data_IF_951483663945
#
_entry.id   IF_951483663945
#
_cell.length_a   1.000
_cell.length_b   1.000
_cell.length_c   1.000
_cell.angle_alpha   90.00
_cell.angle_beta   90.00
_cell.angle_gamma   90.00
#
_symmetry.space_group_name_H-M   'P 1'
#
loop_
_entity.id
_entity.type
_entity.pdbx_description
1 polymer ?
#
# COMPACT_ATOMS: atom_id res chain seq x y z
N UNK A 1 -24.74 9.94 26.68
CA UNK A 1 -24.41 10.39 25.37
C UNK A 1 -24.01 9.22 24.20
N UNK A 2 -24.66 9.09 23.12
CA UNK A 2 -24.49 8.09 22.21
C UNK A 2 -23.62 8.48 21.94
N UNK A 3 -22.63 7.32 21.18
CA UNK A 3 -21.16 7.11 20.43
C UNK A 3 -21.81 8.15 18.90
N UNK A 4 -21.29 9.10 18.65
CA UNK A 4 -21.31 9.56 17.18
C UNK A 4 -20.13 8.70 16.28
N UNK A 5 -20.57 8.39 15.39
CA UNK A 5 -20.06 6.88 14.23
C UNK A 5 -20.14 8.32 13.06
N UNK A 6 -18.99 8.34 12.39
CA UNK A 6 -18.62 9.05 11.48
C UNK A 6 -18.70 7.80 10.40
N UNK A 7 -19.43 7.87 9.49
CA UNK A 7 -19.93 6.94 8.67
C UNK A 7 -19.24 6.97 7.39
N UNK A 8 -18.65 8.11 6.92
CA UNK A 8 -17.14 8.58 6.28
C UNK A 8 -16.27 7.65 5.94
N UNK A 9 -15.44 8.10 7.58
CA UNK A 9 -13.98 7.35 7.77
C UNK A 9 -14.36 6.65 8.73
N UNK A 10 -15.44 6.04 9.15
CA UNK A 10 -15.52 4.17 10.34
C UNK A 10 -14.99 5.09 11.82
N UNK A 11 -14.33 6.48 12.24
CA UNK A 11 -14.30 6.71 13.16
C UNK A 11 -15.38 6.62 14.77
N UNK A 12 -15.40 6.45 15.97
CA UNK A 12 -16.17 6.29 16.85
C UNK A 12 -16.02 7.28 17.36
N UNK A 13 -16.91 8.10 18.87
CA UNK A 13 -16.86 8.96 19.43
C UNK A 13 -16.19 10.40 18.61
N UNK A 14 -16.75 11.15 17.73
CA UNK A 14 -16.20 12.25 16.93
C UNK A 14 -17.19 12.93 17.11
N UNK A 15 -16.36 14.12 18.08
CA UNK A 15 -16.81 15.55 17.55
C UNK A 15 -17.93 16.20 16.55
N UNK A 16 -18.55 16.58 16.52
CA UNK A 16 -18.65 17.27 15.51
C UNK A 16 -18.18 18.58 14.11
N UNK A 17 -17.10 18.63 14.79
CA UNK A 17 -15.72 19.49 14.37
C UNK A 17 -15.09 18.44 13.28
N UNK A 18 -15.06 17.24 13.85
CA UNK A 18 -14.66 16.27 13.15
C UNK A 18 -14.78 15.59 11.41
N UNK A 19 -16.16 16.13 10.99
CA UNK A 19 -16.30 15.79 9.89
C UNK A 19 -15.96 16.95 8.66
N UNK A 20 -14.91 16.79 7.27
CA UNK A 20 -14.43 17.16 6.68
C UNK A 20 -13.25 17.83 7.02
N UNK A 21 -12.65 16.80 8.36
CA UNK A 21 -11.24 17.49 8.90
C UNK A 21 -10.36 16.76 8.38
N UNK A 22 -9.31 16.81 8.46
CA UNK A 22 -7.76 16.56 7.71
C UNK A 22 -8.01 15.03 8.11
N UNK A 23 -8.21 14.54 8.93
CA UNK A 23 -8.22 13.40 10.32
C UNK A 23 -9.21 12.65 9.07
N UNK A 24 -10.50 13.08 9.35
CA UNK A 24 -11.68 12.00 8.53
C UNK A 24 -11.26 11.86 6.77
N UNK A 25 -10.65 13.12 6.46
CA UNK A 25 -9.83 12.85 4.84
C UNK A 25 -9.17 11.94 4.95
N UNK A 26 -7.89 11.98 5.58
CA UNK A 26 -6.94 10.91 5.44
C UNK A 26 -7.70 9.19 6.28
N UNK A 27 -8.49 9.20 7.07
CA UNK A 27 -8.88 7.84 7.19
C UNK A 27 -9.98 7.11 6.12
N UNK A 28 -10.73 7.98 5.39
CA UNK A 28 -11.19 8.11 4.36
C UNK A 28 -10.65 7.33 2.85
N UNK A 29 -9.68 7.94 2.87
CA UNK A 29 -8.82 7.53 1.99
C UNK A 29 -7.62 6.22 2.14
N UNK A 30 -7.55 5.60 3.44
CA UNK A 30 -7.14 4.89 3.81
C UNK A 30 -8.52 3.38 3.81
N UNK A 31 -9.22 3.85 4.54
CA UNK A 31 -10.10 2.44 4.25
C UNK A 31 -10.32 2.41 2.71
N UNK A 32 -10.17 3.74 1.82
CA UNK A 32 -10.75 3.76 0.16
C UNK A 32 -9.48 3.06 -0.25
N UNK A 33 -8.35 2.72 0.13
CA UNK A 33 -7.09 2.25 -0.50
C UNK A 33 -7.48 0.62 0.09
N UNK A 34 -7.70 0.49 1.32
CA UNK A 34 -7.55 -0.98 2.08
C UNK A 34 -8.56 -1.56 0.92
N UNK A 35 -9.98 -1.28 0.72
CA UNK A 35 -11.02 -1.78 -0.28
C UNK A 35 -10.16 -2.10 -1.48
N UNK A 36 -9.42 -1.10 -2.20
CA UNK A 36 -9.05 -1.40 -3.48
C UNK A 36 -8.20 -2.17 -3.70
N UNK A 37 -7.85 -3.38 -2.35
CA UNK A 37 -6.43 -3.73 -1.86
C UNK A 37 -5.72 -3.59 -1.98
N UNK A 38 -5.18 -2.13 -1.81
CA UNK A 38 -3.78 -1.60 -1.47
C UNK A 38 -3.19 -1.58 -0.14
N UNK A 39 -2.05 -1.87 0.47
CA UNK A 39 -1.38 -1.39 1.91
C UNK A 39 -0.34 -0.82 1.69
N UNK A 40 -0.46 0.32 2.56
CA UNK A 40 0.76 1.33 2.80
C UNK A 40 1.97 0.56 3.43
N UNK A 41 3.36 1.20 2.67
CA UNK A 41 4.46 1.08 3.06
C UNK A 41 4.83 1.87 3.65
N UNK A 42 6.22 2.43 4.73
CA UNK A 42 6.79 3.18 4.99
C UNK A 42 7.66 3.81 4.02
N UNK A 43 8.64 2.70 3.79
CA UNK A 43 10.10 3.29 3.62
C UNK A 43 10.26 4.41 1.78
N UNK A 44 10.94 5.54 2.05
CA UNK A 44 10.99 5.83 1.12
C UNK A 44 12.11 4.97 0.16
N UNK A 45 12.84 4.49 0.32
CA UNK A 45 13.55 3.22 -0.23
C UNK A 45 13.10 1.97 -0.90
N UNK A 46 11.68 1.73 -0.54
CA UNK A 46 11.04 0.79 -1.19
C UNK A 46 10.39 1.85 -2.17
N UNK A 47 9.57 3.05 -2.32
CA UNK A 47 9.08 3.87 -2.97
C UNK A 47 9.97 4.32 -3.77
N UNK A 48 10.98 4.23 -4.34
CA UNK A 48 12.00 4.67 -4.89
C UNK A 48 12.54 2.98 -5.95
N UNK A 49 12.44 2.28 -5.06
CA UNK A 49 12.94 0.83 -5.24
C UNK A 49 11.83 0.30 -6.65
N UNK A 50 10.65 0.35 -6.27
CA UNK A 50 9.46 -0.26 -6.90
C UNK A 50 8.68 0.94 -7.98
N UNK A 51 9.10 2.17 -8.18
CA UNK A 51 9.23 3.42 -9.24
C UNK A 51 10.14 2.46 -10.01
N UNK A 52 11.41 2.72 -10.28
CA UNK A 52 12.51 1.76 -10.81
C UNK A 52 12.05 0.74 -11.13
N UNK A 53 11.74 -0.05 -11.22
CA UNK A 53 10.80 -1.25 -11.34
C UNK A 53 9.50 -1.18 -12.18
N UNK A 54 8.66 -0.39 -12.07
CA UNK A 54 7.78 -0.16 -12.86
C UNK A 54 6.62 0.09 -12.30
N UNK A 55 6.48 -0.59 -11.15
CA UNK A 55 5.30 -0.22 -10.16
C UNK A 55 4.50 1.10 -9.79
N UNK A 56 3.39 0.89 -9.99
CA UNK A 56 2.84 2.11 -9.92
C UNK A 56 2.28 2.48 -8.14
N UNK A 57 3.03 3.26 -7.51
CA UNK A 57 2.86 3.62 -5.80
C UNK A 57 2.20 4.93 -5.79
N UNK A 58 0.86 4.94 -5.21
CA UNK A 58 0.42 6.16 -4.62
C UNK A 58 0.40 6.71 -3.82
N UNK A 59 0.37 8.15 -3.66
CA UNK A 59 0.78 9.00 -2.12
C UNK A 59 -1.13 8.95 -1.56
N UNK A 60 -0.76 8.88 -0.49
CA UNK A 60 -1.92 9.34 0.53
C UNK A 60 -1.12 10.24 1.49
N UNK A 61 -2.17 10.29 2.90
CA UNK A 61 -1.88 11.55 3.36
C UNK A 61 -1.09 11.03 4.52
N UNK A 62 -0.24 11.92 4.44
CA UNK A 62 1.38 11.96 4.97
C UNK A 62 1.27 12.42 6.95
N UNK A 63 -0.37 12.94 6.88
CA UNK A 63 -0.15 13.38 8.56
C UNK A 63 -0.62 12.12 9.33
N UNK A 64 -0.72 11.19 8.76
CA UNK A 64 -0.80 9.72 10.18
C UNK A 64 -0.43 8.81 9.45
N UNK A 65 0.32 8.35 8.47
CA UNK A 65 1.17 7.35 8.52
C UNK A 65 2.99 8.07 7.47
N UNK A 66 3.21 9.20 8.17
CA UNK A 66 4.64 9.58 8.21
C UNK A 66 5.56 9.42 6.59
N UNK A 67 5.06 8.63 6.28
CA UNK A 67 5.64 8.19 4.61
C UNK A 67 5.05 8.26 3.48
N UNK A 68 3.63 7.69 3.63
CA UNK A 68 2.22 7.44 3.06
C UNK A 68 2.19 6.73 1.32
N UNK A 69 3.12 5.75 1.13
CA UNK A 69 3.20 5.47 -0.06
C UNK A 69 2.43 4.09 -0.20
N UNK A 70 1.75 3.73 -1.12
CA UNK A 70 0.66 2.70 -1.06
C UNK A 70 0.83 1.86 -2.38
N UNK A 71 0.67 0.49 -2.28
CA UNK A 71 1.28 -0.24 -3.79
C UNK A 71 0.16 -1.33 -3.60
N UNK A 72 -0.57 -2.64 -4.11
CA UNK A 72 -1.43 -3.73 -4.61
C UNK A 72 -0.71 -4.20 -3.39
N UNK A 73 -1.64 -4.80 -2.34
CA UNK A 73 -1.16 -5.80 -1.26
C UNK A 73 -0.55 -6.62 -1.36
N UNK A 74 -1.09 -7.96 -2.52
CA UNK A 74 -0.58 -8.97 -2.93
C UNK A 74 1.19 -8.73 -3.35
N UNK A 75 0.72 -7.97 -4.05
CA UNK A 75 2.67 -7.18 -4.29
C UNK A 75 3.22 -7.20 -3.18
N UNK A 76 3.35 -6.66 -2.16
CA UNK A 76 4.21 -6.40 -1.07
C UNK A 76 3.98 -7.79 0.15
N UNK A 77 2.86 -8.48 -0.05
CA UNK A 77 3.28 -9.70 0.60
C UNK A 77 3.67 -10.64 -0.40
N UNK A 78 3.92 -10.96 -1.45
CA UNK A 78 4.42 -11.76 -1.96
C UNK A 78 6.13 -11.12 -2.34
N UNK A 79 6.68 -9.74 -2.23
CA UNK A 79 7.69 -9.48 -2.09
C UNK A 79 8.44 -9.79 -0.70
N UNK A 80 7.94 -9.94 0.22
CA UNK A 80 7.88 -9.94 1.55
C UNK A 80 8.57 -11.86 1.61
N UNK A 81 7.64 -12.12 0.92
CA UNK A 81 7.76 -13.96 0.60
C UNK A 81 9.05 -14.15 0.03
N UNK A 82 9.29 -13.49 -1.44
CA UNK A 82 10.48 -14.14 -1.92
C UNK A 82 11.63 -13.47 -1.44
N UNK A 83 11.44 -12.60 -0.75
CA UNK A 83 12.99 -12.04 0.13
C UNK A 83 13.43 -12.75 1.32
N UNK A 84 12.45 -13.84 1.38
CA UNK A 84 12.53 -14.83 2.68
C UNK A 84 13.80 -15.63 2.05
N UNK A 85 13.86 -16.17 0.44
CA UNK A 85 14.36 -16.97 -0.31
C UNK A 85 15.73 -16.61 -0.21
N UNK A 86 16.67 -17.41 0.41
CA UNK A 86 18.05 -17.86 0.45
C UNK A 86 18.90 -16.85 -0.73
N UNK A 87 18.85 -17.14 -2.10
CA UNK A 87 19.17 -16.35 -2.89
C UNK A 87 19.04 -15.16 -3.42
N UNK A 88 17.88 -14.61 -2.71
CA UNK A 88 17.10 -13.00 -3.46
C UNK A 88 17.64 -12.53 -1.93
N UNK A 89 17.82 -12.94 -0.69
CA UNK A 89 17.89 -12.34 0.36
C UNK A 89 19.76 -11.87 0.09
N UNK A 90 20.33 -12.00 -0.39
CA UNK A 90 21.70 -12.02 -0.79
C UNK A 90 22.00 -10.56 -2.23
N UNK A 91 20.95 -10.75 -2.69
CA UNK A 91 20.90 -9.47 -3.75
C UNK A 91 20.90 -8.01 -3.00
N UNK A 92 21.33 -7.31 -3.47
CA UNK A 92 21.06 -5.92 -3.24
C UNK A 92 19.55 -5.63 -3.38
N UNK A 93 18.71 -4.58 -2.46
CA UNK A 93 17.26 -4.37 -2.36
C UNK A 93 16.88 -4.02 -4.07
N UNK A 94 17.49 -3.25 -4.37
CA UNK A 94 17.30 -2.97 -5.85
C UNK A 94 16.74 -4.29 -6.86
N UNK A 95 17.92 -5.00 -6.37
CA UNK A 95 17.91 -6.11 -7.73
C UNK A 95 16.69 -7.18 -6.87
N UNK A 96 16.15 -7.06 -5.56
CA UNK A 96 15.42 -7.76 -4.84
C UNK A 96 14.07 -7.49 -5.47
N UNK A 97 13.69 -6.08 -5.48
CA UNK A 97 12.59 -5.36 -5.97
C UNK A 97 12.68 -6.38 -7.43
N UNK A 98 13.78 -5.70 -8.50
CA UNK A 98 13.95 -6.05 -9.65
C UNK A 98 13.62 -7.27 -10.25
N UNK A 99 14.06 -8.16 -9.48
CA UNK A 99 13.33 -9.43 -9.71
C UNK A 99 12.01 -9.91 -9.37
N UNK A 100 11.64 -9.54 -8.24
CA UNK A 100 10.52 -9.66 -7.93
C UNK A 100 9.38 -9.49 -8.96
N UNK A 101 9.76 -7.81 -9.58
CA UNK A 101 8.52 -7.40 -10.41
C UNK A 101 8.99 -7.92 -11.80
N UNK A 102 9.59 -8.78 -12.01
CA UNK A 102 9.85 -9.37 -13.09
C UNK A 102 8.70 -10.10 -13.24
N UNK A 103 8.93 -11.10 -11.64
CA UNK A 103 8.56 -12.33 -12.04
C UNK A 103 6.88 -12.03 -11.56
N UNK A 104 6.34 -11.25 -10.59
CA UNK A 104 4.89 -10.69 -10.51
C UNK A 104 4.35 -10.01 -11.91
N UNK A 105 4.61 -9.63 -12.44
CA UNK A 105 4.31 -8.74 -13.73
C UNK A 105 4.16 -9.88 -14.48
N UNK A 106 4.77 -11.13 -14.73
CA UNK A 106 4.42 -12.12 -15.43
C UNK A 106 3.98 -12.89 -15.53
N UNK A 107 3.41 -13.30 -14.11
CA UNK A 107 2.47 -14.10 -13.39
C UNK A 107 1.19 -13.54 -13.92
N UNK A 108 0.96 -11.75 -13.65
CA UNK A 108 -0.09 -11.50 -13.63
C UNK A 108 -0.71 -11.15 -15.41
N UNK A 109 0.43 -10.75 -16.29
CA UNK A 109 -0.57 -11.34 -17.64
C UNK A 109 -0.50 -12.50 -18.18
N UNK A 110 -0.01 -13.67 -17.45
CA UNK A 110 -0.48 -15.16 -17.57
C UNK A 110 -1.83 -15.19 -16.88
N UNK A 111 -2.29 -14.71 -15.47
CA UNK A 111 -3.73 -14.98 -15.08
C UNK A 111 -4.77 -14.01 -16.07
N UNK A 112 -4.13 -12.45 -16.94
CA UNK A 112 -4.96 -11.95 -17.42
C UNK A 112 -4.92 -12.48 -19.34
N UNK A 113 -4.68 -13.61 -19.67
CA UNK A 113 -4.56 -14.11 -20.52
C UNK A 113 -5.03 -15.25 -20.20
N UNK A 114 -5.43 -16.16 -19.32
CA UNK A 114 -6.19 -17.35 -19.31
C UNK A 114 -7.87 -16.80 -18.79
N UNK A 115 -8.51 -17.69 -19.95
CA UNK A 115 -10.41 -17.18 -20.08
C UNK A 115 -11.07 -17.73 -18.87
#
# INVERSE_FOLDING_TARGET
MGALICDTCGMMNVPNSHFGSRECEAKRYIRKMEALGYAPFPCRRWTRAFRSAGLQVVHGPITLNREGNWAPKWILDSFKAARTMAYIRKLPFKEQVAWHMKVALLVERHHAASP
#
